data_IF_682844609017
#
_entry.id   IF_682844609017
#
_cell.length_a   1.000
_cell.length_b   1.000
_cell.length_c   1.000
_cell.angle_alpha   90.00
_cell.angle_beta   90.00
_cell.angle_gamma   90.00
#
_symmetry.space_group_name_H-M   'P 1'
#
loop_
_entity.id
_entity.type
_entity.pdbx_description
1 polymer ?
#
# COMPACT_ATOMS: atom_id res chain seq x y z
N UNK A 1 -27.03 -19.79 -15.67
CA UNK A 1 -26.08 -20.60 -15.90
C UNK A 1 -24.18 -18.83 -15.90
N UNK A 2 -23.71 -18.88 -14.80
CA UNK A 2 -23.21 -18.13 -14.22
C UNK A 2 -21.59 -18.02 -14.84
N UNK A 3 -21.09 -16.93 -15.92
CA UNK A 3 -19.88 -16.93 -16.24
C UNK A 3 -18.67 -17.03 -15.40
N UNK A 4 -17.71 -18.31 -14.93
CA UNK A 4 -16.95 -17.44 -14.32
C UNK A 4 -15.20 -16.96 -14.93
N UNK A 5 -15.46 -15.82 -15.28
CA UNK A 5 -14.12 -14.93 -15.42
C UNK A 5 -13.06 -15.48 -14.67
N UNK A 6 -12.12 -14.97 -14.34
CA UNK A 6 -11.38 -14.99 -13.36
C UNK A 6 -11.80 -13.79 -12.68
N UNK A 7 -11.43 -13.38 -11.41
CA UNK A 7 -12.17 -12.92 -10.64
C UNK A 7 -10.71 -12.07 -11.22
N UNK A 8 -10.52 -10.89 -12.30
CA UNK A 8 -9.78 -9.59 -12.06
C UNK A 8 -8.91 -9.13 -11.18
N UNK A 9 -7.40 -9.72 -10.70
CA UNK A 9 -7.15 -9.69 -9.12
C UNK A 9 -6.59 -8.11 -9.06
N UNK A 10 -6.60 -7.29 -8.39
CA UNK A 10 -6.35 -5.69 -8.29
C UNK A 10 -4.74 -6.13 -7.69
N UNK A 11 -4.05 -4.90 -7.92
CA UNK A 11 -2.60 -5.27 -7.59
C UNK A 11 -2.18 -5.64 -6.21
N UNK A 12 -2.94 -5.47 -5.10
CA UNK A 12 -2.60 -5.66 -3.88
C UNK A 12 -2.83 -7.03 -3.89
N UNK A 13 -3.58 -7.85 -4.12
CA UNK A 13 -4.40 -9.10 -4.04
C UNK A 13 -3.05 -9.96 -4.81
N UNK A 14 -2.02 -9.43 -5.59
CA UNK A 14 -1.54 -10.44 -6.80
C UNK A 14 -0.22 -10.58 -6.23
N UNK A 15 0.16 -8.98 -5.26
CA UNK A 15 1.39 -9.63 -4.70
C UNK A 15 1.37 -10.32 -3.57
N UNK A 16 0.29 -10.08 -2.91
CA UNK A 16 0.11 -11.33 -1.80
C UNK A 16 -0.19 -12.85 -2.49
N UNK A 17 -0.97 -12.84 -3.18
CA UNK A 17 -1.54 -14.37 -3.60
C UNK A 17 -0.44 -15.49 -4.46
N UNK A 18 0.36 -14.17 -5.41
CA UNK A 18 1.20 -15.23 -6.28
C UNK A 18 2.51 -14.87 -5.67
N UNK A 19 3.08 -15.22 -4.66
CA UNK A 19 4.26 -14.67 -4.11
C UNK A 19 5.73 -15.30 -5.26
N UNK A 20 5.78 -16.69 -5.73
CA UNK A 20 6.72 -17.10 -6.31
C UNK A 20 6.72 -16.28 -7.31
N UNK A 21 6.24 -15.18 -8.22
CA UNK A 21 6.22 -14.02 -8.91
C UNK A 21 7.59 -13.61 -8.94
N UNK A 22 7.34 -13.18 -7.43
CA UNK A 22 8.02 -11.93 -7.25
C UNK A 22 9.83 -12.74 -6.68
N UNK A 23 9.80 -14.06 -6.08
CA UNK A 23 10.95 -14.82 -5.78
C UNK A 23 11.42 -15.27 -7.59
N UNK A 24 10.70 -15.18 -8.20
CA UNK A 24 11.57 -15.65 -9.25
C UNK A 24 12.47 -13.25 -10.07
N UNK A 25 11.73 -12.51 -10.23
CA UNK A 25 11.43 -11.51 -10.67
C UNK A 25 12.62 -10.55 -9.48
N UNK A 26 12.32 -10.26 -8.20
CA UNK A 26 13.54 -10.07 -6.97
C UNK A 26 13.90 -10.82 -6.54
N UNK A 27 14.73 -12.10 -6.62
CA UNK A 27 15.14 -13.18 -5.67
C UNK A 27 15.80 -12.71 -4.54
N UNK A 28 16.48 -11.50 -4.86
CA UNK A 28 17.03 -10.91 -2.91
C UNK A 28 16.06 -9.82 -2.38
N UNK A 29 14.95 -10.75 -2.23
CA UNK A 29 13.70 -9.55 -1.27
C UNK A 29 13.73 -10.44 -0.24
N UNK A 30 15.07 -10.83 0.22
CA UNK A 30 15.36 -11.17 1.38
C UNK A 30 15.19 -10.88 2.86
N UNK A 31 15.05 -11.26 4.20
CA UNK A 31 14.97 -10.80 5.14
C UNK A 31 16.01 -10.09 5.17
N UNK A 32 17.25 -10.36 5.22
CA UNK A 32 18.23 -8.98 5.07
C UNK A 32 18.36 -7.76 4.15
N UNK A 33 17.82 -7.95 3.36
CA UNK A 33 17.50 -6.39 1.97
C UNK A 33 16.60 -5.67 3.24
N UNK A 34 15.31 -6.78 3.10
CA UNK A 34 14.28 -6.26 4.27
C UNK A 34 15.00 -5.29 5.30
N UNK A 35 15.61 -5.85 6.02
CA UNK A 35 16.41 -5.09 7.52
C UNK A 35 17.02 -4.30 7.01
N UNK A 36 18.15 -4.48 6.10
CA UNK A 36 19.02 -3.31 5.69
C UNK A 36 17.93 -2.07 4.82
N UNK A 37 16.85 -2.17 4.40
CA UNK A 37 15.78 -0.74 3.91
C UNK A 37 15.09 -0.61 5.30
N UNK A 38 14.89 -1.21 6.81
CA UNK A 38 14.75 -0.78 7.64
C UNK A 38 15.21 -0.09 8.62
N UNK A 39 16.38 -0.14 8.30
CA UNK A 39 17.41 0.61 9.01
C UNK A 39 17.36 1.91 8.17
N UNK A 40 17.07 2.36 7.19
CA UNK A 40 16.96 3.59 6.68
C UNK A 40 15.90 4.32 7.20
N UNK A 41 14.85 3.93 8.47
CA UNK A 41 13.81 4.45 8.81
C UNK A 41 14.52 5.54 9.42
N UNK A 42 13.14 6.99 8.76
CA UNK A 42 13.53 8.11 9.58
C UNK A 42 12.11 8.34 10.64
N UNK A 43 12.05 9.12 11.54
CA UNK A 43 11.08 9.67 12.49
C UNK A 43 11.12 11.29 12.57
N UNK A 44 9.66 11.60 12.60
CA UNK A 44 9.65 12.74 12.78
C UNK A 44 9.71 13.38 14.50
N UNK A 45 10.56 14.56 15.00
CA UNK A 45 10.60 14.41 16.12
C UNK A 45 9.68 14.71 17.07
N UNK A 46 8.67 15.61 16.35
CA UNK A 46 7.56 16.45 17.58
C UNK A 46 6.02 15.32 16.76
N UNK A 47 6.64 13.77 16.38
CA UNK A 47 5.57 13.07 16.50
C UNK A 47 5.67 11.54 17.97
N UNK A 48 5.08 11.72 18.37
CA UNK A 48 5.27 9.84 19.05
C UNK A 48 4.21 8.72 18.91
N UNK A 49 4.99 7.94 18.76
CA UNK A 49 4.53 6.13 18.28
C UNK A 49 2.81 6.32 19.59
N UNK A 50 1.86 5.97 18.92
CA UNK A 50 0.96 5.59 19.85
C UNK A 50 1.41 4.38 20.54
N UNK A 51 1.11 4.28 22.19
CA UNK A 51 1.01 3.82 23.32
C UNK A 51 0.23 2.38 23.05
N UNK A 52 1.24 1.68 23.28
CA UNK A 52 0.57 0.15 23.52
C UNK A 52 -0.96 0.12 24.02
N UNK A 53 -0.71 0.67 25.23
CA UNK A 53 -1.89 0.48 26.24
C UNK A 53 -2.71 1.01 25.74
N UNK A 54 -3.19 2.26 24.73
CA UNK A 54 -4.13 2.45 24.03
C UNK A 54 -4.90 1.66 23.30
N UNK A 55 -3.58 0.95 22.47
CA UNK A 55 -4.15 -0.12 21.59
C UNK A 55 -4.54 -1.19 21.97
N UNK A 56 -4.51 -1.54 23.28
CA UNK A 56 -4.86 -2.51 24.04
C UNK A 56 -5.88 -2.33 25.16
N UNK A 57 -6.48 -1.35 24.87
CA UNK A 57 -7.55 -0.76 25.38
C UNK A 57 -8.85 -0.45 24.17
N UNK A 58 -8.59 -0.82 23.20
CA UNK A 58 -9.39 -0.74 22.00
C UNK A 58 -10.05 -2.24 22.29
N UNK A 59 -11.35 -2.48 22.16
CA UNK A 59 -12.03 -3.99 21.51
C UNK A 59 -11.93 -4.62 20.36
N UNK A 60 -11.88 -3.68 19.12
CA UNK A 60 -11.47 -3.32 18.13
C UNK A 60 -10.52 -4.74 17.81
N UNK A 61 -10.25 -5.38 16.31
CA UNK A 61 -9.17 -5.68 15.90
C UNK A 61 -8.41 -4.52 15.60
N UNK A 62 -7.17 -5.05 15.29
CA UNK A 62 -5.79 -3.66 14.97
C UNK A 62 -6.38 -3.21 13.15
N UNK A 63 -6.79 -4.36 12.55
CA UNK A 63 -7.11 -3.59 11.15
C UNK A 63 -8.39 -2.60 11.26
N UNK A 64 -9.22 -3.42 12.01
CA UNK A 64 -10.23 -2.32 12.12
C UNK A 64 -9.88 -0.92 12.57
N UNK A 65 -8.97 -0.94 13.63
CA UNK A 65 -9.09 0.18 13.86
C UNK A 65 -8.26 1.23 13.63
N UNK A 66 -7.37 0.59 12.48
CA UNK A 66 -6.37 1.39 11.77
C UNK A 66 -6.97 1.97 10.82
N UNK A 67 -7.99 0.67 10.14
CA UNK A 67 -8.59 1.50 8.80
C UNK A 67 -9.89 2.92 9.42
N UNK A 68 -9.89 2.52 11.05
CA UNK A 68 -10.94 3.79 11.25
C UNK A 68 -10.01 5.34 11.23
N UNK A 69 -8.89 5.08 11.53
CA UNK A 69 -7.59 6.21 11.74
C UNK A 69 -7.47 6.50 10.75
N UNK A 70 -7.10 5.58 9.34
CA UNK A 70 -6.94 6.15 7.93
C UNK A 70 -8.42 7.40 7.39
N UNK A 71 -9.34 6.45 7.97
CA UNK A 71 -10.38 7.56 7.71
C UNK A 71 -10.57 8.55 8.14
N UNK A 72 -10.08 8.90 9.51
CA UNK A 72 -10.52 10.06 10.07
C UNK A 72 -9.18 10.97 9.66
N UNK A 73 -7.93 10.31 8.95
CA UNK A 73 -6.66 11.61 8.16
C UNK A 73 -7.31 11.74 7.34
N UNK A 74 -8.17 11.10 6.36
CA UNK A 74 -8.78 11.43 5.26
C UNK A 74 -9.97 12.73 5.75
N UNK A 75 -10.22 12.66 6.57
CA UNK A 75 -11.41 13.91 6.86
C UNK A 75 -10.65 14.88 7.41
N UNK A 76 -9.46 14.97 8.12
CA UNK A 76 -8.79 16.07 8.39
C UNK A 76 -8.06 16.29 6.86
N UNK A 77 -7.29 15.57 6.00
CA UNK A 77 -6.98 16.12 5.07
C UNK A 77 -7.44 17.02 4.03
N UNK A 78 -9.19 16.64 3.91
CA UNK A 78 -9.85 17.22 3.20
C UNK A 78 -10.99 18.36 4.06
N UNK A 79 -9.80 19.14 5.05
CA UNK A 79 -10.30 20.11 5.64
C UNK A 79 -11.42 19.91 7.57
N UNK A 80 -11.80 18.88 7.38
CA UNK A 80 -12.73 18.60 8.02
C UNK A 80 -12.45 18.48 10.11
N UNK A 81 -12.05 19.37 10.47
CA UNK A 81 -11.17 19.20 11.70
C UNK A 81 -12.15 18.55 12.67
N UNK A 82 -13.69 18.42 13.11
CA UNK A 82 -14.22 17.82 13.93
C UNK A 82 -14.60 16.58 13.51
N UNK A 83 -13.93 15.55 14.17
CA UNK A 83 -14.71 13.92 13.93
C UNK A 83 -15.62 13.56 13.68
N UNK A 84 -16.03 13.01 12.46
CA UNK A 84 -17.32 12.11 12.11
C UNK A 84 -17.23 11.13 12.24
N UNK A 85 -17.16 10.34 13.67
CA UNK A 85 -16.93 8.37 13.56
C UNK A 85 -17.77 7.96 13.11
N UNK A 86 -19.09 8.52 12.68
CA UNK A 86 -19.96 7.71 12.34
C UNK A 86 -19.56 7.49 10.36
N UNK A 87 -19.31 8.42 10.05
CA UNK A 87 -19.02 8.40 8.41
C UNK A 87 -17.53 7.69 8.42
N UNK A 88 -16.61 8.08 9.86
CA UNK A 88 -15.32 6.60 9.73
C UNK A 88 -15.41 5.05 9.77
N UNK A 89 -16.14 4.87 10.51
CA UNK A 89 -16.83 3.83 11.18
C UNK A 89 -17.77 3.36 9.98
N UNK A 90 -18.24 4.00 8.87
CA UNK A 90 -18.70 3.31 7.60
C UNK A 90 -18.38 3.48 6.39
N UNK A 91 -17.26 4.39 6.47
CA UNK A 91 -16.23 3.88 5.30
C UNK A 91 -14.83 2.80 5.38
N UNK A 92 -15.05 2.89 6.84
CA UNK A 92 -13.68 1.38 7.29
C UNK A 92 -14.19 0.30 7.12
N UNK A 93 -15.89 0.30 7.72
CA UNK A 93 -16.22 -0.95 7.45
C UNK A 93 -16.87 -1.13 5.89
N UNK A 94 -17.38 -0.52 4.87
CA UNK A 94 -17.13 -0.44 3.51
C UNK A 94 -16.09 -1.07 3.06
N UNK A 95 -14.58 -0.86 3.52
CA UNK A 95 -13.05 -1.10 2.78
C UNK A 95 -13.21 -2.30 3.55
N UNK A 96 -13.54 -2.57 4.78
CA UNK A 96 -12.93 -4.02 5.35
C UNK A 96 -14.09 -5.49 4.86
N UNK A 97 -15.34 -4.62 4.54
CA UNK A 97 -16.02 -5.98 4.57
C UNK A 97 -16.00 -6.77 3.68
N UNK A 98 -14.77 -6.22 2.25
CA UNK A 98 -14.37 -7.33 0.87
C UNK A 98 -13.53 -8.44 1.85
N UNK A 99 -13.46 -8.65 3.33
CA UNK A 99 -12.25 -9.26 4.18
C UNK A 99 -13.42 -10.14 4.30
N UNK A 100 -12.96 -12.00 4.62
CA UNK A 100 -14.08 -12.88 5.19
C UNK A 100 -13.84 -13.03 6.54
N UNK A 101 -12.66 -12.61 7.63
CA UNK A 101 -12.76 -12.57 8.19
C UNK A 101 -13.31 -10.56 9.39
N UNK A 102 -13.85 -10.08 8.44
CA UNK A 102 -13.88 -8.52 9.69
C UNK A 102 -15.14 -8.64 10.31
N UNK A 103 -14.25 -8.17 11.42
CA UNK A 103 -15.64 -7.67 12.84
C UNK A 103 -16.12 -6.74 12.15
N UNK A 104 -17.10 -6.20 12.32
CA UNK A 104 -18.12 -4.84 12.25
C UNK A 104 -18.56 -4.66 13.42
N UNK A 105 -17.67 -3.28 13.97
CA UNK A 105 -18.56 -3.28 15.30
C UNK A 105 -19.39 -2.24 15.15
N UNK A 106 -20.87 -2.28 15.72
CA UNK A 106 -21.33 -1.45 15.67
C UNK A 106 -21.29 -0.10 16.21
N UNK A 107 -20.93 0.59 17.28
CA UNK A 107 -20.14 1.62 17.33
C UNK A 107 -18.85 1.38 18.20
N UNK A 108 -18.32 3.13 17.75
CA UNK A 108 -17.15 3.12 18.17
C UNK A 108 -16.45 3.58 20.23
N UNK A 109 -16.06 3.12 20.65
CA UNK A 109 -16.22 3.13 22.43
C UNK A 109 -14.82 3.94 22.66
N UNK A 110 -14.63 5.14 23.58
CA UNK A 110 -13.90 6.58 23.65
C UNK A 110 -12.16 5.58 23.30
N UNK A 111 -11.94 4.55 23.62
CA UNK A 111 -10.52 4.44 23.39
C UNK A 111 -10.35 4.03 21.92
N UNK A 112 -11.41 3.42 20.85
CA UNK A 112 -10.99 3.30 19.74
C UNK A 112 -10.55 4.86 19.14
N UNK A 113 -11.82 5.66 19.21
CA UNK A 113 -11.82 6.81 18.78
C UNK A 113 -10.65 7.97 19.27
N UNK A 114 -10.02 7.59 20.40
CA UNK A 114 -8.50 8.31 20.56
C UNK A 114 -7.33 7.53 20.27
N UNK A 115 -7.46 6.58 20.20
CA UNK A 115 -6.31 5.64 19.32
C UNK A 115 -5.94 5.96 17.69
N UNK A 116 -7.61 6.26 17.36
CA UNK A 116 -7.72 6.48 15.92
C UNK A 116 -7.41 7.88 15.29
N UNK A 117 -7.67 8.94 16.28
CA UNK A 117 -7.27 10.03 16.07
C UNK A 117 -6.04 10.59 16.36
N UNK A 118 -5.04 9.16 17.15
CA UNK A 118 -3.70 9.85 17.47
C UNK A 118 -2.74 9.37 16.34
N UNK A 119 -3.15 8.33 15.85
CA UNK A 119 -2.87 7.89 14.45
C UNK A 119 -2.81 8.49 13.50
N UNK A 120 -3.98 8.62 13.11
CA UNK A 120 -4.41 10.21 11.95
C UNK A 120 -3.90 11.26 11.68
N UNK A 121 -3.71 12.02 13.34
CA UNK A 121 -3.05 12.69 13.24
C UNK A 121 -1.50 13.34 13.06
N UNK A 122 -1.10 11.38 13.33
CA UNK A 122 0.80 11.41 12.87
C UNK A 122 0.61 11.15 11.29
N UNK A 123 -0.53 11.08 10.68
CA UNK A 123 -0.38 10.64 9.00
C UNK A 123 -0.44 11.69 8.87
N UNK A 124 -1.29 12.99 9.16
CA UNK A 124 -1.30 13.88 8.54
C UNK A 124 -0.32 14.90 8.77
N UNK A 125 0.34 14.92 9.99
CA UNK A 125 1.55 15.62 10.15
C UNK A 125 2.67 15.05 8.99
N UNK A 126 3.08 13.78 9.08
CA UNK A 126 4.01 13.18 8.13
C UNK A 126 3.79 13.56 6.43
N UNK A 127 2.39 13.57 6.20
CA UNK A 127 1.88 13.98 4.76
C UNK A 127 2.01 15.22 4.79
N UNK A 128 1.17 16.51 5.61
CA UNK A 128 1.86 17.84 5.06
C UNK A 128 3.56 18.08 5.50
N UNK A 129 4.47 17.40 6.02
CA UNK A 129 5.70 17.49 5.76
C UNK A 129 6.27 17.69 4.87
N UNK A 130 5.46 16.01 3.96
CA UNK A 130 6.43 16.03 2.60
C UNK A 130 5.55 17.08 1.66
N UNK A 131 4.27 17.44 1.55
CA UNK A 131 3.43 18.65 0.73
C UNK A 131 4.57 19.93 0.71
N UNK A 132 4.72 19.96 2.09
CA UNK A 132 5.45 21.16 2.46
C UNK A 132 6.74 21.25 1.72
N UNK A 133 7.74 19.84 1.38
CA UNK A 133 9.10 20.07 0.86
C UNK A 133 8.85 19.67 -0.60
N UNK A 134 7.59 19.41 -0.49
CA UNK A 134 7.58 19.66 -2.65
C UNK A 134 6.45 20.57 -2.86
N UNK A 135 6.09 21.62 -2.78
CA UNK A 135 5.34 23.11 -2.89
C UNK A 135 5.00 23.18 -3.92
N UNK A 136 5.55 22.41 -5.08
CA UNK A 136 4.87 22.76 -6.91
C UNK A 136 3.99 21.20 -6.95
N UNK A 137 3.99 20.05 -6.50
CA UNK A 137 3.27 19.13 -6.43
C UNK A 137 2.04 18.91 -5.37
N UNK A 138 1.13 18.64 -5.83
CA UNK A 138 -0.33 18.45 -4.95
C UNK A 138 -0.25 16.86 -4.52
N UNK A 139 -0.66 16.73 -2.98
CA UNK A 139 -1.21 15.63 -2.53
C UNK A 139 -2.38 14.82 -3.22
N UNK A 140 -2.45 13.65 -3.95
CA UNK A 140 -3.67 12.82 -4.66
C UNK A 140 -3.68 12.21 -3.49
N UNK A 141 -5.04 11.57 -3.14
CA UNK A 141 -5.22 10.59 -2.89
C UNK A 141 -5.80 9.37 -3.30
N UNK A 142 -5.63 8.13 -3.05
CA UNK A 142 -6.12 6.92 -4.06
C UNK A 142 -5.44 7.29 -5.40
N UNK A 143 -4.10 7.67 -5.86
CA UNK A 143 -3.42 7.53 -7.36
C UNK A 143 -4.04 6.23 -7.83
N UNK A 144 -4.52 5.86 -9.38
CA UNK A 144 -4.71 5.05 -10.15
C UNK A 144 -3.49 4.45 -9.71
N UNK A 145 -3.09 3.04 -9.88
CA UNK A 145 -2.38 1.92 -10.07
C UNK A 145 -2.93 1.42 -11.35
N UNK A 146 -2.08 1.37 -12.39
CA UNK A 146 -2.34 0.91 -13.88
C UNK A 146 -2.30 -0.77 -13.75
N UNK A 147 -3.46 -0.66 -14.56
CA UNK A 147 -3.73 -2.92 -14.83
C UNK A 147 -2.48 -2.72 -15.86
N UNK A 148 -2.56 -4.14 -15.77
CA UNK A 148 -1.92 -5.09 -16.74
C UNK A 148 -2.44 -6.16 -16.77
N UNK A 149 -2.65 -6.72 -18.76
CA UNK A 149 -3.23 -8.03 -18.44
C UNK A 149 -4.35 -8.12 -18.02
N UNK A 150 -4.19 -9.52 -17.61
CA UNK A 150 -5.63 -10.16 -16.43
C UNK A 150 -5.34 -9.32 -15.24
N UNK A 151 -4.60 -8.47 -14.84
CA UNK A 151 -4.36 -7.76 -13.33
C UNK A 151 -5.03 -6.44 -13.24
N UNK A 152 -6.39 -6.22 -12.98
CA UNK A 152 -7.29 -5.09 -13.00
C UNK A 152 -6.65 -3.94 -12.63
N UNK A 153 -6.92 -2.65 -12.96
CA UNK A 153 -5.91 -1.36 -12.16
C UNK A 153 -6.50 -1.43 -10.39
N UNK A 154 -5.96 -0.55 -9.55
CA UNK A 154 -6.20 -0.54 -8.35
C UNK A 154 -5.75 0.99 -7.81
N UNK A 155 -5.75 1.20 -6.83
CA UNK A 155 -5.44 2.62 -6.20
C UNK A 155 -4.38 2.43 -5.21
N UNK A 156 -3.41 3.12 -5.02
CA UNK A 156 -2.52 3.56 -3.81
C UNK A 156 -2.87 3.93 -2.63
N UNK A 157 -2.07 4.51 -1.66
CA UNK A 157 -3.14 5.42 -0.34
C UNK A 157 -3.02 7.04 -1.38
N UNK A 158 -1.86 7.39 -1.10
CA UNK A 158 -1.02 8.85 -2.28
C UNK A 158 -0.23 8.53 -2.66
N UNK A 159 -0.26 10.33 -3.36
CA UNK A 159 0.89 10.37 -4.13
C UNK A 159 1.33 11.84 -3.78
N UNK A 160 2.58 12.26 -4.09
CA UNK A 160 3.03 13.77 -4.16
C UNK A 160 3.64 13.71 -5.75
N UNK A 161 3.76 14.15 -6.92
CA UNK A 161 4.61 14.18 -8.10
C UNK A 161 4.95 12.30 -8.26
N UNK A 162 6.08 12.19 -8.63
CA UNK A 162 6.56 10.89 -8.80
C UNK A 162 6.67 9.50 -8.00
N UNK A 163 6.48 10.33 -6.82
CA UNK A 163 6.58 9.65 -5.28
C UNK A 163 5.51 9.00 -4.77
N UNK A 164 4.93 7.74 -4.98
CA UNK A 164 3.58 7.09 -4.44
C UNK A 164 4.32 6.70 -2.77
N UNK A 165 2.91 7.17 -2.12
CA UNK A 165 3.36 6.51 -0.71
C UNK A 165 2.30 5.80 -0.25
N UNK A 166 2.56 4.77 0.47
CA UNK A 166 1.77 3.76 1.01
C UNK A 166 2.05 3.32 2.21
N UNK A 167 0.99 3.61 3.32
CA UNK A 167 0.34 3.04 4.73
C UNK A 167 0.46 2.15 4.86
N UNK A 168 1.44 1.64 6.25
CA UNK A 168 0.78 0.34 6.97
C UNK A 168 0.68 0.70 8.58
N UNK A 169 -0.27 0.23 9.09
CA UNK A 169 -0.52 0.94 10.70
C UNK A 169 -0.19 -0.42 11.45
N UNK A 170 1.11 -0.86 11.28
CA UNK A 170 1.66 -1.95 12.02
C UNK A 170 2.53 -1.79 13.49
N UNK A 171 2.06 -2.74 14.18
CA UNK A 171 3.09 -2.95 15.57
C UNK A 171 4.35 -3.32 15.34
N UNK A 172 4.96 -3.47 13.73
CA UNK A 172 6.17 -4.09 13.41
C UNK A 172 7.07 -3.30 12.44
N UNK A 173 8.07 -3.56 11.95
CA UNK A 173 8.84 -3.39 10.89
C UNK A 173 8.27 -3.76 9.49
N UNK A 174 8.50 -2.79 8.46
CA UNK A 174 8.06 -3.12 7.05
C UNK A 174 8.80 -4.43 6.84
N UNK A 175 7.79 -5.26 6.16
CA UNK A 175 7.82 -7.15 5.99
C UNK A 175 8.28 -6.72 3.94
N UNK A 176 8.51 -8.12 4.16
CA UNK A 176 8.78 -8.61 2.19
C UNK A 176 7.36 -8.12 1.39
N UNK A 177 6.17 -8.63 2.15
CA UNK A 177 4.76 -8.52 1.64
C UNK A 177 4.95 -6.53 1.24
N UNK A 178 5.24 -6.15 2.56
CA UNK A 178 5.02 -4.64 1.87
C UNK A 178 5.98 -3.84 0.56
N UNK A 179 7.13 -4.43 0.73
CA UNK A 179 8.05 -3.84 -0.77
C UNK A 179 7.29 -4.77 -1.94
N UNK A 180 6.93 -6.47 -2.03
CA UNK A 180 6.74 -6.72 -3.07
C UNK A 180 4.98 -5.89 -3.51
N UNK A 181 4.60 -5.23 -2.87
CA UNK A 181 2.97 -4.78 -3.35
C UNK A 181 3.53 -3.41 -3.82
N UNK A 182 4.51 -2.75 -3.19
CA UNK A 182 4.70 -1.45 -3.79
C UNK A 182 6.23 -1.63 -5.47
N UNK A 183 6.44 -2.44 -5.32
CA UNK A 183 7.29 -2.91 -6.54
C UNK A 183 6.31 -3.56 -7.29
N UNK A 184 5.11 -4.13 -7.21
CA UNK A 184 3.70 -4.68 -8.11
C UNK A 184 3.19 -3.02 -8.72
N UNK A 185 3.46 -2.36 -8.18
CA UNK A 185 2.52 -1.22 -8.30
C UNK A 185 3.55 -0.17 -9.33
N UNK A 186 5.12 -0.45 -8.99
CA UNK A 186 6.02 -0.03 -9.43
C UNK A 186 5.94 -0.42 -11.27
N UNK A 187 6.03 -1.70 -11.22
CA UNK A 187 5.95 -2.57 -12.51
C UNK A 187 4.88 -2.57 -13.08
N UNK A 188 3.70 -2.66 -12.39
CA UNK A 188 2.51 -1.81 -13.22
C UNK A 188 2.39 -0.31 -14.19
N UNK A 189 2.92 0.57 -13.38
CA UNK A 189 3.43 2.04 -13.56
C UNK A 189 4.50 1.94 -14.81
N UNK A 190 5.46 1.18 -14.72
CA UNK A 190 6.63 1.17 -15.59
C UNK A 190 5.99 0.73 -17.11
N UNK A 191 5.12 -0.92 -16.56
CA UNK A 191 4.63 -1.17 -18.19
C UNK A 191 3.56 0.15 -19.09
N UNK A 192 2.73 -0.02 -18.16
CA UNK A 192 1.96 1.43 -18.20
C UNK A 192 2.81 2.57 -19.62
N UNK A 193 4.09 2.92 -18.84
CA UNK A 193 4.72 3.87 -19.17
C UNK A 193 5.43 3.90 -20.67
N UNK A 194 5.94 2.59 -20.76
CA UNK A 194 6.25 2.03 -21.52
C UNK A 194 4.94 2.28 -23.25
N UNK A 195 3.93 1.42 -22.54
CA UNK A 195 2.75 1.28 -23.65
C UNK A 195 2.19 2.31 -24.18
N UNK A 196 1.77 3.34 -22.92
CA UNK A 196 0.49 4.04 -22.92
C UNK A 196 1.17 5.69 -22.94
N UNK A 197 2.32 6.26 -22.83
CA UNK A 197 3.08 7.03 -22.33
C UNK A 197 2.82 8.14 -21.53
N UNK A 198 2.60 6.92 -20.42
CA UNK A 198 2.15 7.92 -18.74
C UNK A 198 3.46 7.85 -18.04
N UNK A 199 3.20 8.05 -16.91
CA UNK A 199 4.67 8.20 -16.06
C UNK A 199 4.90 7.12 -15.53
N UNK A 200 6.32 7.02 -14.77
CA UNK A 200 6.73 5.89 -14.21
C UNK A 200 6.34 6.21 -12.78
N UNK A 201 6.67 5.70 -11.46
CA UNK A 201 6.67 5.81 -10.16
C UNK A 201 8.36 6.12 -9.89
N UNK A 202 8.61 6.83 -9.60
CA UNK A 202 10.23 6.93 -9.12
C UNK A 202 10.60 6.90 -7.95
N UNK A 203 9.61 7.27 -7.23
CA UNK A 203 10.22 7.05 -5.49
C UNK A 203 9.15 6.32 -4.76
N UNK A 204 9.25 5.51 -3.65
CA UNK A 204 8.11 5.37 -2.83
C UNK A 204 8.45 5.62 -1.57
N UNK A 205 7.85 5.79 -0.53
CA UNK A 205 7.29 6.50 0.59
C UNK A 205 6.40 5.31 1.35
N UNK A 206 7.07 4.36 2.32
CA UNK A 206 6.47 3.51 3.31
C UNK A 206 6.62 4.46 4.70
N UNK A 207 5.07 4.47 4.99
CA UNK A 207 4.76 5.77 6.31
C UNK A 207 3.97 4.92 7.27
N UNK A 208 4.36 4.27 8.62
CA UNK A 208 4.04 3.89 9.27
C UNK A 208 3.33 4.87 10.52
N UNK A 209 2.38 5.43 10.43
CA UNK A 209 2.04 6.58 11.57
C UNK A 209 1.93 5.89 12.70
N UNK A 210 1.19 4.59 12.79
CA UNK A 210 1.15 4.27 14.38
C UNK A 210 2.80 4.10 15.09
N UNK A 211 3.67 4.14 14.39
CA UNK A 211 5.51 4.19 14.74
C UNK A 211 5.80 5.18 14.65
N UNK A 212 5.14 6.11 14.15
CA UNK A 212 5.99 7.18 13.57
C UNK A 212 7.53 6.68 13.30
N UNK A 213 6.86 5.89 11.86
CA UNK A 213 8.10 5.46 11.46
C UNK A 213 7.99 5.62 9.79
N UNK A 214 9.16 6.35 9.04
CA UNK A 214 9.23 6.14 7.59
C UNK A 214 10.22 5.88 6.83
N UNK A 215 10.08 5.10 5.35
CA UNK A 215 11.06 4.82 4.46
C UNK A 215 11.00 5.32 3.35
N UNK A 216 12.17 6.25 2.97
CA UNK A 216 11.74 6.39 1.71
C UNK A 216 13.26 6.23 0.64
N UNK A 217 12.37 5.48 -0.14
CA UNK A 217 13.62 4.67 -1.34
C UNK A 217 13.07 5.36 -2.69
N UNK A 218 14.42 5.69 -3.67
CA UNK A 218 13.99 5.32 -4.81
C UNK A 218 13.87 3.92 -5.83
N UNK A 219 12.91 3.78 -6.23
CA UNK A 219 12.78 2.24 -7.33
C UNK A 219 14.19 1.40 -7.34
N UNK A 220 14.54 2.54 -7.95
CA UNK A 220 16.00 1.84 -8.88
C UNK A 220 16.81 1.27 -7.61
N UNK A 221 17.03 1.82 -6.29
CA UNK A 221 18.00 1.09 -5.88
C UNK A 221 17.28 0.23 -5.23
N UNK A 222 16.20 -0.09 -4.91
CA UNK A 222 15.00 -1.25 -4.82
C UNK A 222 15.91 -2.06 -5.13
N UNK A 223 15.43 -2.15 -7.03
CA UNK A 223 15.60 -2.85 -8.03
C UNK A 223 16.59 -3.49 -8.05
N UNK A 224 18.01 -2.65 -8.19
CA UNK A 224 19.67 -3.02 -8.07
C UNK A 224 19.69 -4.11 -6.75
N UNK A 225 19.54 -3.81 -6.25
CA UNK A 225 19.23 -4.54 -4.63
C UNK A 225 18.88 -6.04 -5.10
N UNK A 226 17.74 -5.78 -5.28
CA UNK A 226 16.65 -7.17 -5.62
C UNK A 226 16.53 -8.54 -6.32
N UNK A 227 16.81 -7.42 -7.48
CA UNK A 227 16.52 -7.94 -9.40
C UNK A 227 17.73 -8.87 -9.64
N UNK A 228 18.56 -9.24 -8.84
CA UNK A 228 19.67 -10.09 -9.15
C UNK A 228 20.39 -9.76 -10.92
N UNK A 229 20.76 -8.17 -10.83
CA UNK A 229 21.38 -7.85 -11.79
C UNK A 229 20.12 -7.24 -13.65
N UNK A 230 19.33 -8.13 -12.96
CA UNK A 230 18.53 -7.47 -14.11
C UNK A 230 17.85 -6.03 -14.35
N UNK A 231 17.81 -5.36 -15.24
CA UNK A 231 17.46 -4.37 -16.17
C UNK A 231 16.09 -4.34 -15.25
N UNK A 232 15.47 -2.53 -15.61
CA UNK A 232 13.92 -3.15 -15.67
C UNK A 232 13.10 -3.61 -16.89
N UNK A 233 13.88 -3.35 -17.74
CA UNK A 233 13.00 -4.10 -19.19
C UNK A 233 13.52 -5.35 -19.19
N UNK A 234 13.86 -5.82 -18.52
CA UNK A 234 14.24 -7.37 -18.42
C UNK A 234 13.29 -8.31 -17.49
N UNK A 235 12.87 -7.04 -16.51
CA UNK A 235 11.92 -7.35 -15.23
C UNK A 235 10.99 -7.76 -16.11
N UNK A 236 10.44 -6.21 -16.81
CA UNK A 236 9.36 -6.32 -17.30
C UNK A 236 8.64 -7.68 -18.31
N UNK A 237 9.67 -7.67 -18.85
CA UNK A 237 9.87 -9.11 -20.17
C UNK A 237 9.42 -10.16 -19.66
N UNK A 238 10.14 -10.62 -18.58
CA UNK A 238 9.96 -11.86 -17.35
C UNK A 238 8.64 -11.78 -16.51
N UNK A 239 8.11 -10.78 -15.99
CA UNK A 239 7.00 -10.43 -15.67
C UNK A 239 5.95 -10.90 -16.63
N UNK A 240 5.87 -10.03 -18.09
CA UNK A 240 4.75 -10.59 -19.01
C UNK A 240 5.13 -11.92 -19.43
N UNK A 241 6.15 -12.41 -19.43
CA UNK A 241 6.29 -13.90 -19.76
C UNK A 241 5.40 -14.19 -18.50
N UNK A 242 5.63 -14.08 -17.38
CA UNK A 242 4.93 -15.18 -16.03
C UNK A 242 3.71 -14.70 -16.45
N UNK A 243 2.74 -13.65 -16.73
CA UNK A 243 1.46 -12.85 -16.90
C UNK A 243 0.84 -13.93 -17.76
N UNK A 244 1.50 -13.75 -19.33
CA UNK A 244 1.22 -14.82 -20.12
C UNK A 244 0.82 -16.08 -19.76
N UNK A 245 1.98 -17.00 -19.12
CA UNK A 245 1.80 -18.28 -18.61
C UNK A 245 0.78 -18.66 -17.99
N UNK A 246 0.90 -18.04 -17.11
CA UNK A 246 -0.89 -17.97 -16.17
C UNK A 246 -1.70 -17.45 -16.32
N UNK A 247 -2.06 -16.66 -17.57
CA UNK A 247 -3.42 -16.55 -18.60
C UNK A 247 -3.29 -18.06 -19.38
N UNK A 248 -2.29 -18.54 -19.75
CA UNK A 248 -2.38 -19.98 -20.28
C UNK A 248 -2.70 -21.10 -19.93
N UNK A 249 -2.14 -21.46 -18.55
CA UNK A 249 -2.02 -22.57 -17.82
C UNK A 249 -3.83 -22.55 -17.09
N UNK A 250 -4.84 -21.42 -17.05
CA UNK A 250 -5.77 -21.95 -16.70
C UNK A 250 -6.77 -21.25 -18.08
N UNK A 251 -6.63 -21.72 -18.92
CA UNK A 251 -7.37 -21.75 -20.21
C UNK A 251 -7.54 -23.68 -20.96
N UNK A 252 -7.38 -24.44 -19.99
CA UNK A 252 -7.60 -25.75 -19.59
C UNK A 252 -9.34 -26.01 -20.06
N UNK A 253 -10.18 -25.29 -19.75
CA UNK A 253 -11.32 -24.65 -19.63
C UNK A 253 -11.97 -23.59 -21.15
N UNK A 254 -10.88 -23.82 -22.10
CA UNK A 254 -11.11 -23.15 -23.40
C UNK A 254 -10.92 -23.77 -24.57
N UNK A 255 -11.74 -25.14 -24.74
CA UNK A 255 -11.20 -25.99 -26.32
C UNK A 255 -12.96 -25.42 -26.40
N UNK A 256 -12.93 -25.11 -27.68
CA UNK A 256 -14.41 -24.48 -28.29
C UNK A 256 -15.17 -25.60 -28.32
#
# INVERSE_FOLDING_TARGET
MVYNRRPMKDPRTVAREIPGIFDIIFPQLTSGVVSYFNAQVIAFPDLDALPIELVQSSSLQPAMLFEIAFARGEQILNGISKANWDDCLSVATGRQRHHFDAQLPDKLLPADTKASEWVASNLVAILHSFQTEAPNYKLIHSPEIAGYQWISSGHGDFSIGSTLIEVKCTGRNFRSADYRQVLMYWLLSYASAIEHDTNEWINITLVNPRRNCVVVLPFDEIIEITAAGKSKVEILELFSSMMGDLALKSLPEFRL
#
